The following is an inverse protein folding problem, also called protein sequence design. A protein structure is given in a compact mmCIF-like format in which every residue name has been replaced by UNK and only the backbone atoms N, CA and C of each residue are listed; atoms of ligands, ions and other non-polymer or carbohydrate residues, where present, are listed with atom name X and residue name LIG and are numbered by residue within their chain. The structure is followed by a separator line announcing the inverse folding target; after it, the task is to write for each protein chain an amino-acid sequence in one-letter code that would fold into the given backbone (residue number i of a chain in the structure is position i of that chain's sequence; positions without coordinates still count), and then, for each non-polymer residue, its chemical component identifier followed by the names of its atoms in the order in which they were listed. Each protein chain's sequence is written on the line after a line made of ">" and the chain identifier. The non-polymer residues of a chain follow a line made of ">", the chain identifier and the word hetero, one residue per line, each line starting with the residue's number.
data_IF_098595982716
#
_entry.id   IF_098595982716
#
_cell.length_a   1.000
_cell.length_b   1.000
_cell.length_c   1.000
_cell.angle_alpha   90.00
_cell.angle_beta   90.00
_cell.angle_gamma   90.00
#
_symmetry.space_group_name_H-M   'P 1'
#
loop_
_entity.id
_entity.type
_entity.pdbx_description
1 polymer ?
#
# COMPACT_ATOMS: atom_id res chain seq x y z
N UNK A 1 -22.27 67.44 26.32
CA UNK A 1 -22.19 66.39 26.05
C UNK A 1 -23.50 65.67 25.96
N UNK A 2 -24.35 65.41 24.93
CA UNK A 2 -25.39 64.88 24.71
C UNK A 2 -25.71 63.20 25.31
N UNK A 3 -26.52 63.08 26.40
CA UNK A 3 -26.41 61.70 26.88
C UNK A 3 -27.14 60.60 25.86
N UNK A 4 -27.72 61.67 24.97
CA UNK A 4 -28.68 60.87 23.73
C UNK A 4 -27.26 60.04 22.67
N UNK A 5 -26.14 61.08 22.37
CA UNK A 5 -25.43 60.46 21.92
C UNK A 5 -24.54 59.18 21.95
N UNK A 6 -24.20 59.30 23.47
CA UNK A 6 -23.40 57.90 24.28
C UNK A 6 -24.20 56.90 24.29
N UNK A 7 -25.50 56.89 23.82
CA UNK A 7 -26.86 55.58 24.21
C UNK A 7 -26.16 55.12 22.37
N UNK A 8 -26.30 56.18 21.75
CA UNK A 8 -26.67 55.65 20.21
C UNK A 8 -25.06 55.10 20.18
N UNK A 9 -23.97 55.61 20.30
CA UNK A 9 -22.42 54.86 20.47
C UNK A 9 -22.59 53.45 20.79
N UNK A 10 -23.01 53.38 22.26
CA UNK A 10 -23.06 52.08 22.86
C UNK A 10 -23.75 51.12 22.40
N UNK A 11 -24.96 51.71 21.49
CA UNK A 11 -26.10 50.13 21.26
C UNK A 11 -25.07 49.77 19.76
N UNK A 12 -24.73 50.90 19.03
CA UNK A 12 -23.96 50.61 17.56
C UNK A 12 -22.50 49.59 18.49
N UNK A 13 -22.18 49.60 19.39
CA UNK A 13 -20.73 49.15 19.82
C UNK A 13 -21.35 47.28 19.86
N UNK A 14 -22.47 47.69 21.04
CA UNK A 14 -23.06 46.24 21.41
C UNK A 14 -23.40 45.52 19.87
N UNK A 15 -24.04 45.94 18.66
CA UNK A 15 -24.23 45.13 17.63
C UNK A 15 -23.18 44.98 16.77
N UNK A 16 -21.83 45.72 16.71
CA UNK A 16 -20.62 45.29 16.60
C UNK A 16 -20.06 43.73 16.87
N UNK A 17 -19.88 43.91 18.39
CA UNK A 17 -19.28 42.65 19.11
C UNK A 17 -20.42 41.74 19.16
N UNK A 18 -21.58 41.69 19.06
CA UNK A 18 -22.03 40.23 18.72
C UNK A 18 -22.24 39.94 17.27
N UNK A 19 -21.78 40.85 15.98
CA UNK A 19 -21.81 40.48 14.51
C UNK A 19 -20.34 39.61 14.92
N UNK A 20 -19.26 39.56 15.48
CA UNK A 20 -18.03 39.72 15.69
C UNK A 20 -18.21 38.41 16.35
N UNK A 21 -18.73 38.39 17.27
CA UNK A 21 -19.17 36.90 18.00
C UNK A 21 -19.89 35.73 17.04
N UNK A 22 -21.26 36.37 16.68
CA UNK A 22 -21.41 35.03 15.32
C UNK A 22 -20.69 34.91 14.50
N UNK A 23 -19.89 36.08 14.06
CA UNK A 23 -18.59 35.64 12.81
C UNK A 23 -17.71 34.49 13.22
N UNK A 24 -16.81 34.53 14.78
CA UNK A 24 -16.22 33.65 15.01
C UNK A 24 -17.14 32.55 15.36
N UNK A 25 -18.01 32.04 15.61
CA UNK A 25 -19.41 31.19 15.97
C UNK A 25 -19.39 30.77 14.77
N UNK A 26 -19.55 31.14 13.68
CA UNK A 26 -19.62 30.21 12.60
C UNK A 26 -17.98 29.95 11.62
N UNK A 27 -17.33 30.86 12.13
CA UNK A 27 -15.64 30.20 12.04
C UNK A 27 -15.16 28.83 12.15
N UNK A 28 -15.75 28.87 13.72
CA UNK A 28 -15.54 27.91 14.71
C UNK A 28 -16.29 26.71 14.24
N UNK A 29 -17.50 26.91 13.55
CA UNK A 29 -17.95 25.92 13.02
C UNK A 29 -18.00 25.33 11.33
N UNK A 30 -17.51 26.44 10.95
CA UNK A 30 -16.64 25.61 9.77
C UNK A 30 -15.40 24.95 9.83
N UNK A 31 -14.81 25.47 11.17
CA UNK A 31 -13.06 24.63 11.20
C UNK A 31 -13.79 23.39 11.18
N UNK A 32 -14.58 23.17 12.57
CA UNK A 32 -14.80 21.72 13.28
C UNK A 32 -15.54 20.96 12.42
N UNK A 33 -16.68 21.52 11.48
CA UNK A 33 -17.09 20.56 10.15
C UNK A 33 -15.73 20.05 9.06
N UNK A 34 -15.11 21.07 8.92
CA UNK A 34 -14.17 20.42 7.97
C UNK A 34 -12.86 19.57 8.75
N UNK A 35 -12.50 19.27 9.90
CA UNK A 35 -11.97 18.57 10.32
C UNK A 35 -12.96 17.50 10.71
N UNK A 36 -14.44 17.63 10.70
CA UNK A 36 -14.85 16.20 10.85
C UNK A 36 -14.92 15.74 9.73
N UNK A 37 -15.29 16.03 8.39
CA UNK A 37 -14.71 15.89 7.16
C UNK A 37 -13.45 14.92 7.12
N UNK A 38 -12.57 15.43 7.30
CA UNK A 38 -11.04 14.93 7.47
C UNK A 38 -11.20 13.62 8.12
N UNK A 39 -11.65 13.70 9.91
CA UNK A 39 -11.70 12.52 10.56
C UNK A 39 -12.81 11.36 9.57
N UNK A 40 -13.74 11.44 9.08
CA UNK A 40 -13.99 10.37 8.52
C UNK A 40 -13.63 10.06 6.96
N UNK A 41 -12.62 10.38 6.51
CA UNK A 41 -11.80 10.57 5.31
C UNK A 41 -10.75 9.46 6.01
N UNK A 42 -10.40 9.75 6.50
CA UNK A 42 -9.26 9.12 7.11
C UNK A 42 -9.64 7.73 8.08
N UNK A 43 -10.74 7.79 8.76
CA UNK A 43 -11.55 6.62 8.88
C UNK A 43 -11.76 5.48 8.02
N UNK A 44 -12.38 6.19 7.35
CA UNK A 44 -12.57 5.07 5.74
C UNK A 44 -11.53 4.86 4.87
N UNK A 45 -10.42 5.63 4.96
CA UNK A 45 -9.24 5.60 4.42
C UNK A 45 -8.36 3.84 5.23
N UNK A 46 -7.85 4.26 6.50
CA UNK A 46 -7.83 2.97 7.23
C UNK A 46 -8.39 2.29 7.95
N UNK A 47 -9.88 1.69 7.74
CA UNK A 47 -10.45 0.57 7.70
C UNK A 47 -10.93 -0.23 6.32
N UNK A 48 -10.82 0.26 5.36
CA UNK A 48 -10.18 0.35 4.32
C UNK A 48 -8.89 -0.47 3.67
N UNK A 49 -8.05 0.29 4.07
CA UNK A 49 -6.49 0.19 4.17
C UNK A 49 -5.88 -1.09 5.09
N UNK A 50 -6.36 -1.15 6.28
CA UNK A 50 -5.53 -1.80 7.21
C UNK A 50 -5.59 -3.29 6.65
N UNK A 51 -6.11 -4.52 6.29
CA UNK A 51 -6.04 -5.12 5.86
C UNK A 51 -5.03 -5.58 4.44
N UNK A 52 -4.15 -4.68 3.88
CA UNK A 52 -2.97 -4.94 3.21
C UNK A 52 -1.95 -4.97 3.87
N UNK A 53 -1.79 -4.82 5.04
CA UNK A 53 -0.77 -5.04 6.38
C UNK A 53 -0.54 -6.24 6.63
N UNK A 54 -1.50 -7.33 6.42
CA UNK A 54 -1.98 -8.88 6.51
C UNK A 54 -1.73 -9.51 5.22
N UNK A 55 -1.22 -10.67 5.09
CA UNK A 55 -1.21 -11.80 3.69
C UNK A 55 -2.02 -12.83 4.66
N UNK A 56 -2.48 -13.37 3.44
CA UNK A 56 -3.03 -15.13 3.79
C UNK A 56 -1.78 -15.77 2.82
N UNK A 57 -1.25 -16.79 3.81
CA UNK A 57 -0.47 -18.05 3.62
C UNK A 57 -1.15 -19.19 3.48
N UNK A 58 -0.56 -19.93 2.78
CA UNK A 58 -1.01 -21.62 2.42
C UNK A 58 0.27 -22.89 2.64
N UNK A 59 0.02 -23.21 3.88
CA UNK A 59 1.00 -24.10 3.75
C UNK A 59 0.74 -25.28 2.83
N UNK A 60 1.57 -25.81 2.35
CA UNK A 60 1.98 -26.98 1.41
C UNK A 60 3.45 -27.64 1.68
N UNK A 61 3.36 -28.96 1.57
CA UNK A 61 4.44 -29.78 1.60
C UNK A 61 5.36 -29.75 0.10
N UNK A 62 6.76 -29.74 0.16
CA UNK A 62 7.21 -29.62 -1.05
C UNK A 62 8.22 -31.12 -0.54
N UNK A 63 8.23 -32.48 -1.92
CA UNK A 63 9.40 -33.23 -1.34
C UNK A 63 10.07 -33.10 -2.79
N UNK A 64 11.63 -32.59 -2.37
CA UNK A 64 12.44 -32.85 -3.39
C UNK A 64 12.79 -33.78 -4.37
N UNK A 65 12.71 -33.93 -5.85
CA UNK A 65 13.35 -35.28 -6.36
C UNK A 65 14.61 -35.22 -6.80
N UNK A 66 14.76 -36.46 -7.85
CA UNK A 66 16.15 -36.65 -8.29
C UNK A 66 16.54 -35.28 -9.29
N UNK A 67 15.60 -34.64 -10.01
CA UNK A 67 16.22 -33.18 -10.67
C UNK A 67 16.22 -32.31 -10.03
N UNK A 68 16.22 -32.01 -8.71
CA UNK A 68 15.69 -30.93 -7.37
C UNK A 68 16.21 -31.58 -6.20
N UNK A 69 17.78 -31.68 -5.99
CA UNK A 69 17.99 -32.47 -5.21
C UNK A 69 18.59 -31.55 -4.01
N UNK A 70 18.21 -31.47 -2.32
CA UNK A 70 18.73 -30.73 -1.55
C UNK A 70 20.04 -30.52 -1.70
N UNK A 71 21.17 -31.34 -2.07
CA UNK A 71 22.67 -31.60 -2.00
C UNK A 71 23.00 -30.55 -3.32
N UNK A 72 21.99 -30.70 -4.82
CA UNK A 72 22.63 -29.73 -5.36
C UNK A 72 22.07 -28.44 -5.19
N UNK A 73 21.68 -27.91 -4.46
CA UNK A 73 20.84 -26.91 -4.02
C UNK A 73 22.11 -26.45 -3.51
N UNK A 74 22.50 -26.70 -1.90
CA UNK A 74 23.31 -26.56 -1.26
C UNK A 74 25.06 -25.50 -1.92
N UNK A 75 25.31 -26.28 -3.43
CA UNK A 75 26.01 -26.34 -4.14
C UNK A 75 26.31 -24.38 -4.65
N UNK A 76 24.94 -24.56 -4.90
CA UNK A 76 24.65 -23.23 -5.80
C UNK A 76 24.94 -22.37 -5.33
N UNK A 77 25.00 -21.26 -6.23
CA UNK A 77 24.98 -19.96 -5.51
C UNK A 77 23.63 -19.19 -5.24
N UNK A 78 23.33 -18.01 -4.74
CA UNK A 78 21.90 -17.56 -4.79
C UNK A 78 21.36 -17.39 -6.28
N UNK A 79 22.46 -16.73 -7.32
CA UNK A 79 22.34 -16.54 -8.47
C UNK A 79 21.87 -17.58 -9.17
N UNK A 80 22.75 -18.69 -8.75
CA UNK A 80 22.34 -19.81 -9.90
C UNK A 80 21.04 -20.65 -9.96
N UNK A 81 20.58 -20.55 -7.99
CA UNK A 81 18.83 -20.67 -7.84
C UNK A 81 17.82 -19.99 -8.65
N UNK A 82 18.45 -18.73 -8.62
CA UNK A 82 17.34 -17.40 -8.95
C UNK A 82 16.99 -18.22 -10.50
N UNK A 83 18.00 -18.34 -11.32
CA UNK A 83 17.82 -18.46 -13.05
C UNK A 83 17.26 -20.52 -13.29
N UNK A 84 17.24 -20.97 -11.98
CA UNK A 84 16.53 -22.51 -11.94
C UNK A 84 15.14 -22.19 -12.67
N UNK A 85 14.58 -22.54 -13.70
CA UNK A 85 13.21 -22.74 -13.97
C UNK A 85 13.07 -23.91 -12.73
N UNK A 86 11.88 -23.40 -11.72
CA UNK A 86 11.42 -24.06 -10.58
C UNK A 86 9.99 -24.53 -11.13
N UNK A 87 9.41 -23.81 -12.29
CA UNK A 87 7.53 -23.40 -12.22
C UNK A 87 7.42 -25.15 -12.29
N UNK A 88 7.43 -26.41 -12.82
CA UNK A 88 7.00 -26.96 -12.89
C UNK A 88 7.41 -28.06 -11.89
N UNK A 89 8.39 -27.83 -11.48
CA UNK A 89 8.83 -28.57 -9.85
C UNK A 89 7.99 -28.10 -9.14
N UNK A 90 7.99 -27.30 -8.68
CA UNK A 90 6.68 -26.17 -7.42
C UNK A 90 5.32 -26.18 -7.87
N UNK A 91 4.88 -26.23 -9.35
CA UNK A 91 3.57 -26.84 -9.70
C UNK A 91 3.08 -28.41 -9.19
N UNK A 92 4.22 -28.95 -9.56
CA UNK A 92 4.18 -30.66 -9.24
C UNK A 92 3.85 -30.49 -7.66
N UNK A 93 4.46 -30.12 -7.25
CA UNK A 93 4.60 -30.33 -5.68
C UNK A 93 3.11 -29.52 -4.88
N UNK A 94 2.69 -28.54 -5.84
CA UNK A 94 1.42 -28.04 -5.10
C UNK A 94 0.63 -28.75 -5.38
N UNK A 95 0.15 -29.88 -6.79
CA UNK A 95 -0.80 -30.69 -6.98
C UNK A 95 -0.59 -32.27 -6.18
N UNK A 96 0.87 -32.88 -5.37
CA UNK A 96 0.49 -33.59 -5.01
C UNK A 96 -0.18 -33.71 -3.55
N UNK A 97 0.50 -32.20 -3.38
CA UNK A 97 -1.25 -31.79 -1.68
C UNK A 97 -2.11 -32.08 -2.11
N UNK A 98 -2.69 -32.30 -3.33
CA UNK A 98 -4.78 -32.53 -3.54
C UNK A 98 -4.41 -34.16 -4.21
N UNK A 99 -4.18 -35.12 -3.67
CA UNK A 99 -4.29 -36.36 -4.42
C UNK A 99 -5.50 -36.96 -4.53
N UNK A 100 -6.31 -36.48 -4.14
CA UNK A 100 -7.75 -36.79 -5.00
C UNK A 100 -8.13 -36.01 -6.44
N UNK A 101 -7.60 -35.05 -6.44
CA UNK A 101 -7.96 -34.01 -7.82
C UNK A 101 -7.49 -34.84 -9.20
N UNK A 102 -8.17 -35.39 -9.88
CA UNK A 102 -7.49 -36.36 -11.12
C UNK A 102 -7.48 -35.34 -12.24
N UNK A 103 -8.52 -34.63 -12.58
CA UNK A 103 -8.99 -33.73 -13.78
C UNK A 103 -8.25 -32.22 -13.37
N UNK A 104 -7.59 -32.47 -14.94
CA UNK A 104 -6.69 -31.46 -15.29
C UNK A 104 -7.41 -30.10 -14.96
N UNK A 105 -8.56 -30.19 -15.23
CA UNK A 105 -9.54 -28.54 -14.94
C UNK A 105 -9.74 -28.11 -13.73
N UNK A 106 -9.36 -28.95 -12.64
CA UNK A 106 -9.49 -28.78 -11.33
C UNK A 106 -8.40 -28.92 -10.83
N UNK A 107 -7.48 -29.62 -11.26
CA UNK A 107 -5.74 -28.77 -11.09
C UNK A 107 -5.42 -27.86 -11.36
N UNK A 108 -5.63 -26.89 -12.25
CA UNK A 108 -5.97 -25.70 -12.97
C UNK A 108 -6.27 -24.58 -12.17
N UNK A 109 -7.86 -24.73 -11.31
CA UNK A 109 -8.40 -23.97 -9.86
C UNK A 109 -7.69 -23.98 -8.83
N UNK A 110 -6.71 -25.58 -8.31
CA UNK A 110 -6.03 -25.20 -7.25
C UNK A 110 -5.21 -24.45 -7.50
N UNK A 111 -4.03 -24.39 -8.44
CA UNK A 111 -2.96 -23.37 -8.98
C UNK A 111 -3.46 -22.39 -8.71
N UNK A 112 -4.50 -21.64 -9.00
CA UNK A 112 -5.35 -20.39 -8.82
C UNK A 112 -5.90 -19.98 -7.46
N UNK A 113 -5.49 -20.83 -6.58
CA UNK A 113 -5.44 -20.56 -5.18
C UNK A 113 -4.23 -19.75 -4.35
N UNK A 114 -2.80 -20.47 -5.19
CA UNK A 114 -1.82 -19.22 -4.65
C UNK A 114 -1.34 -18.14 -5.78
N UNK A 115 -0.56 -17.73 -4.97
CA UNK A 115 -0.28 -16.34 -5.86
C UNK A 115 0.70 -17.01 -7.31
N UNK A 116 0.81 -15.81 -8.03
CA UNK A 116 1.64 -16.01 -9.75
C UNK A 116 2.84 -16.41 -8.71
N UNK A 117 3.77 -15.71 -7.98
CA UNK A 117 5.18 -15.64 -7.59
C UNK A 117 4.96 -16.79 -6.71
N UNK A 118 4.58 -18.19 -6.34
CA UNK A 118 5.02 -19.17 -5.91
C UNK A 118 6.18 -19.82 -5.86
N UNK A 119 6.72 -20.13 -7.50
CA UNK A 119 8.05 -20.04 -7.54
C UNK A 119 9.14 -19.38 -7.17
N UNK A 120 9.19 -18.11 -6.98
CA UNK A 120 10.04 -17.37 -6.54
C UNK A 120 9.85 -17.04 -4.92
N UNK A 121 8.43 -17.13 -4.18
CA UNK A 121 8.69 -17.70 -3.03
C UNK A 121 9.43 -19.00 -2.37
N UNK A 122 9.37 -19.83 -3.53
CA UNK A 122 10.67 -21.55 -2.93
C UNK A 122 11.57 -20.90 -2.76
N UNK A 123 12.18 -20.14 -4.60
CA UNK A 123 13.51 -20.22 -4.81
C UNK A 123 13.80 -19.26 -3.53
N UNK A 124 13.23 -18.09 -2.76
CA UNK A 124 13.69 -17.42 -1.81
C UNK A 124 13.56 -18.11 -0.62
N UNK A 125 12.99 -19.45 0.06
CA UNK A 125 12.79 -19.82 0.60
C UNK A 125 14.28 -20.90 1.39
N UNK A 126 14.61 -21.63 -0.30
CA UNK A 126 15.26 -22.38 -0.58
C UNK A 126 16.93 -21.70 -0.19
N UNK A 127 16.65 -20.36 -0.97
CA UNK A 127 18.18 -19.64 -0.74
C UNK A 127 18.55 -19.02 0.44
N UNK A 128 16.94 -19.03 1.68
CA UNK A 128 17.44 -18.65 3.01
C UNK A 128 18.04 -19.65 4.05
N UNK A 129 17.71 -21.02 3.61
CA UNK A 129 17.85 -21.91 4.29
C UNK A 129 18.46 -23.15 3.24
N UNK A 130 19.23 -23.09 2.68
CA UNK A 130 20.04 -23.98 1.68
C UNK A 130 20.75 -24.90 2.76
N UNK A 131 21.28 -24.53 3.77
CA UNK A 131 22.05 -25.59 4.54
C UNK A 131 21.27 -26.44 5.35
N UNK A 132 19.88 -26.50 5.51
CA UNK A 132 18.85 -26.92 6.26
C UNK A 132 18.16 -27.59 5.85
N UNK A 133 17.84 -27.71 4.47
CA UNK A 133 17.14 -28.09 3.44
C UNK A 133 17.05 -29.72 3.78
N UNK A 134 16.08 -30.05 3.90
CA UNK A 134 15.83 -31.96 4.33
C UNK A 134 14.93 -32.02 3.05
N UNK A 135 14.56 -33.60 2.42
CA UNK A 135 14.38 -34.08 1.49
C UNK A 135 12.89 -33.58 1.35
N UNK A 136 11.75 -33.16 2.29
CA UNK A 136 10.64 -33.09 2.41
C UNK A 136 10.69 -32.16 3.40
N UNK A 137 9.94 -30.02 3.20
CA UNK A 137 9.84 -29.39 3.84
C UNK A 137 8.47 -28.90 3.61
N UNK A 138 7.60 -28.35 4.80
CA UNK A 138 6.54 -27.91 5.04
C UNK A 138 6.97 -26.08 4.68
N UNK A 139 6.50 -25.49 3.56
CA UNK A 139 6.28 -24.31 3.33
C UNK A 139 4.95 -23.04 3.00
N UNK A 140 5.18 -21.74 3.61
CA UNK A 140 3.75 -21.06 3.63
C UNK A 140 4.42 -20.65 2.37
N UNK A 141 3.38 -20.22 1.39
CA UNK A 141 2.92 -19.88 0.12
C UNK A 141 1.89 -18.85 0.21
N UNK A 142 2.50 -17.37 -0.51
CA UNK A 142 1.14 -16.55 -0.24
C UNK A 142 -0.67 -17.44 -1.23
N UNK A 143 -1.59 -16.98 -0.77
CA UNK A 143 -2.51 -17.27 -1.44
C UNK A 143 -2.31 -16.22 -2.49
N UNK A 144 -3.72 -16.39 -3.52
CA UNK A 144 -3.56 -15.38 -4.92
C UNK A 144 -4.91 -13.92 -3.85
N UNK A 145 -4.60 -13.20 -4.64
CA UNK A 145 -5.27 -12.06 -4.11
C UNK A 145 -6.71 -12.11 -3.76
N UNK A 146 -7.63 -12.58 -4.88
CA UNK A 146 -9.22 -13.35 -4.69
C UNK A 146 -9.23 -13.86 -3.76
N UNK A 147 -8.50 -15.39 -2.93
CA UNK A 147 -8.47 -15.83 -1.48
C UNK A 147 -7.79 -14.69 -0.75
N UNK A 148 -6.90 -14.05 -1.05
CA UNK A 148 -6.64 -13.30 0.34
C UNK A 148 -7.92 -12.00 0.97
N UNK A 149 -8.28 -11.65 -0.79
CA UNK A 149 -9.54 -10.75 -0.32
C UNK A 149 -10.91 -11.95 0.02
N UNK A 150 -11.22 -12.90 0.12
CA UNK A 150 -12.44 -13.68 1.01
C UNK A 150 -11.83 -13.80 1.98
N UNK A 151 -10.48 -14.37 2.36
CA UNK A 151 -10.28 -14.52 3.83
C UNK A 151 -10.38 -12.91 4.68
N UNK A 152 -9.76 -12.16 4.04
CA UNK A 152 -10.40 -10.79 4.98
C UNK A 152 -11.39 -10.52 4.97
N UNK A 153 -12.71 -10.98 4.13
CA UNK A 153 -14.10 -11.17 4.28
C UNK A 153 -14.36 -9.59 3.70
N UNK A 154 -13.37 -9.25 2.58
CA UNK A 154 -13.76 -8.06 1.79
C UNK A 154 -14.61 -8.38 0.28
N UNK A 155 -14.61 -9.82 0.17
CA UNK A 155 -15.08 -10.24 -1.31
C UNK A 155 -16.14 -11.03 -0.20
N UNK A 156 -17.89 -11.24 -0.41
CA UNK A 156 -18.98 -11.66 0.08
C UNK A 156 -18.73 -12.97 -0.95
N UNK A 157 -18.82 -13.97 -0.21
CA UNK A 157 -19.18 -15.16 -0.60
C UNK A 157 -20.77 -15.53 -1.23
N UNK A 158 -21.57 -14.84 -0.45
CA UNK A 158 -23.21 -14.88 -1.18
C UNK A 158 -23.25 -14.81 -2.67
N UNK A 159 -22.38 -14.05 -2.96
CA UNK A 159 -22.58 -13.73 -4.46
C UNK A 159 -22.52 -15.02 -5.82
N UNK A 160 -23.23 -15.27 -6.45
CA UNK A 160 -23.73 -16.53 -7.36
C UNK A 160 -22.05 -16.90 -8.26
N UNK A 161 -21.61 -18.13 -8.22
CA UNK A 161 -20.28 -18.24 -8.70
C UNK A 161 -20.57 -17.71 -10.29
N UNK A 162 -21.71 -17.55 -10.97
CA UNK A 162 -21.07 -16.79 -12.34
C UNK A 162 -20.41 -15.02 -12.26
N UNK A 163 -20.44 -15.21 -11.30
CA UNK A 163 -20.13 -12.92 -10.95
C UNK A 163 -19.34 -13.19 -9.90
N UNK A 164 -18.44 -14.20 -9.54
CA UNK A 164 -17.08 -14.96 -8.74
C UNK A 164 -16.45 -14.84 -10.00
N UNK A 165 -14.95 -14.38 -9.35
CA UNK A 165 -13.52 -14.68 -9.80
C UNK A 165 -13.06 -16.57 -9.23
N UNK A 166 -13.94 -16.57 -7.96
CA UNK A 166 -13.14 -17.83 -6.88
C UNK A 166 -14.64 -18.67 -7.64
N UNK A 167 -14.52 -19.61 -7.95
CA UNK A 167 -15.30 -20.89 -8.25
C UNK A 167 -15.78 -21.92 -6.51
N UNK A 168 -17.02 -22.26 -7.20
CA UNK A 168 -17.91 -23.02 -5.62
C UNK A 168 -16.38 -24.33 -5.29
N UNK A 169 -15.55 -24.58 -6.49
CA UNK A 169 -14.70 -25.84 -5.67
C UNK A 169 -13.68 -25.07 -5.29
N UNK A 170 -13.39 -23.90 -5.69
CA UNK A 170 -12.07 -23.63 -5.19
C UNK A 170 -12.16 -22.68 -3.97
N UNK A 171 -13.41 -22.60 -3.55
CA UNK A 171 -13.85 -22.33 -1.75
C UNK A 171 -13.79 -23.68 -1.04
N UNK A 172 -14.29 -24.76 -1.68
CA UNK A 172 -14.56 -26.06 -1.00
C UNK A 172 -12.93 -26.32 -0.49
N UNK A 173 -12.49 -26.28 -1.59
CA UNK A 173 -10.89 -26.55 -1.40
C UNK A 173 -9.60 -25.64 0.28
N UNK A 174 -10.30 -24.35 -0.08
CA UNK A 174 -9.73 -23.02 0.65
C UNK A 174 -10.30 -23.93 2.05
N UNK A 175 -11.59 -23.74 2.29
CA UNK A 175 -12.49 -24.16 3.53
C UNK A 175 -12.13 -25.38 4.26
N UNK A 176 -11.09 -26.34 3.78
CA UNK A 176 -10.73 -27.98 3.81
C UNK A 176 -9.27 -27.34 4.53
N UNK A 177 -8.80 -26.87 3.69
CA UNK A 177 -7.16 -26.01 4.19
C UNK A 177 -7.36 -25.28 5.14
N UNK A 178 -8.43 -24.19 5.46
CA UNK A 178 -8.63 -23.50 7.04
C UNK A 178 -8.82 -24.54 7.98
N UNK A 179 -9.86 -25.74 7.73
CA UNK A 179 -10.51 -26.65 8.77
C UNK A 179 -9.11 -27.71 9.27
N UNK A 180 -8.28 -27.63 8.64
CA UNK A 180 -6.76 -28.70 8.54
C UNK A 180 -6.06 -27.46 9.25
N UNK A 181 -6.10 -26.30 9.42
CA UNK A 181 -5.25 -25.49 10.07
C UNK A 181 -3.90 -25.10 8.83
N UNK A 182 -4.22 -25.57 7.64
CA UNK A 182 -3.10 -25.11 6.87
C UNK A 182 -3.17 -23.15 6.10
N UNK A 183 -3.89 -22.62 6.97
CA UNK A 183 -3.99 -21.71 6.41
C UNK A 183 -3.71 -20.36 7.34
N UNK A 184 -2.54 -19.76 7.17
CA UNK A 184 -2.04 -18.83 8.00
C UNK A 184 -2.28 -17.25 8.05
N UNK A 185 -2.72 -16.54 8.61
CA UNK A 185 -2.75 -14.89 8.35
C UNK A 185 -1.79 -14.20 9.35
N UNK A 186 -0.75 -13.45 8.40
CA UNK A 186 0.40 -12.88 8.84
C UNK A 186 0.33 -11.52 8.28
N UNK A 187 1.44 -10.71 9.09
CA UNK A 187 2.12 -9.25 8.68
C UNK A 187 2.88 -9.42 7.04
N UNK A 188 2.72 -8.07 6.54
CA UNK A 188 2.79 -7.90 5.23
C UNK A 188 3.78 -7.96 5.25
N UNK A 189 4.83 -8.16 5.57
CA UNK A 189 6.66 -7.41 5.92
C UNK A 189 6.95 -7.44 4.20
N UNK A 190 6.68 -7.90 2.95
CA UNK A 190 7.19 -7.83 1.75
C UNK A 190 6.20 -6.49 1.02
N UNK A 191 5.38 -6.43 1.90
CA UNK A 191 4.44 -4.73 1.51
C UNK A 191 5.40 -4.03 1.37
N UNK A 192 6.12 -3.90 2.64
CA UNK A 192 7.03 -2.21 2.77
C UNK A 192 8.39 -2.41 2.05
N UNK A 193 8.97 -3.25 0.98
CA UNK A 193 10.04 -3.37 0.65
C UNK A 193 9.66 -3.63 -1.15
N UNK A 194 8.51 -4.38 -1.69
CA UNK A 194 8.47 -4.53 -2.79
C UNK A 194 7.72 -3.30 -3.16
N UNK A 195 7.62 -3.11 -5.01
CA UNK A 195 7.32 -1.95 -5.63
C UNK A 195 6.10 -2.19 -6.38
N UNK A 196 5.96 -1.34 -7.20
CA UNK A 196 4.38 -1.51 -7.72
C UNK A 196 3.99 -2.90 -8.61
N UNK A 197 3.15 -3.34 -8.36
CA UNK A 197 2.83 -4.56 -9.11
C UNK A 197 1.36 -4.55 -9.72
N UNK A 198 1.05 -5.56 -10.78
CA UNK A 198 -0.08 -5.49 -11.86
C UNK A 198 -1.11 -6.12 -10.53
N UNK A 199 -0.08 -7.34 -9.85
CA UNK A 199 -1.08 -8.05 -9.07
C UNK A 199 -1.35 -7.91 -7.60
N UNK A 200 -2.50 -7.59 -7.10
CA UNK A 200 -2.65 -6.35 -6.09
C UNK A 200 -1.50 -7.53 -5.00
N UNK A 201 -1.33 -8.98 -4.46
CA UNK A 201 -0.61 -9.49 -3.34
C UNK A 201 0.72 -9.50 -3.65
N UNK A 202 1.12 -9.00 -4.56
CA UNK A 202 2.65 -8.55 -4.72
C UNK A 202 2.97 -7.34 -4.87
N UNK A 203 2.06 -6.49 -4.95
CA UNK A 203 1.65 -4.44 -4.79
C UNK A 203 2.86 -4.43 -3.24
N UNK A 204 3.68 -3.34 -3.30
CA UNK A 204 4.33 -2.82 -2.30
C UNK A 204 4.45 -1.29 -2.47
N UNK A 205 4.83 -0.65 -1.01
CA UNK A 205 4.98 0.62 -1.02
C UNK A 205 6.18 1.14 -0.98
N UNK A 206 7.27 0.22 -0.96
CA UNK A 206 8.74 0.68 -1.17
C UNK A 206 9.53 1.33 -2.08
N UNK A 207 8.83 0.61 -3.28
CA UNK A 207 9.73 1.27 -4.81
C UNK A 207 8.72 3.46 -4.50
N UNK A 208 7.41 3.02 -4.31
CA UNK A 208 7.17 4.57 -4.49
C UNK A 208 7.42 5.75 -3.12
N UNK A 209 7.86 5.07 -2.21
CA UNK A 209 8.21 5.93 -0.93
C UNK A 209 9.88 5.94 -0.83
N UNK A 210 10.89 5.07 -1.54
CA UNK A 210 12.28 5.17 -1.96
C UNK A 210 11.71 6.39 -3.60
N UNK A 211 11.49 6.22 -4.50
CA UNK A 211 10.92 7.19 -5.37
C UNK A 211 10.65 8.31 -4.95
N UNK A 212 9.66 8.76 -4.28
CA UNK A 212 9.24 9.98 -3.28
C UNK A 212 9.97 10.83 -2.67
N UNK A 213 11.35 10.10 -1.98
CA UNK A 213 12.44 10.48 -1.14
C UNK A 213 13.58 11.05 -1.87
N UNK A 214 13.64 10.09 -2.83
CA UNK A 214 14.72 10.72 -4.03
C UNK A 214 14.08 11.52 -4.82
N UNK A 215 13.07 11.97 -5.27
CA UNK A 215 12.42 13.03 -5.99
C UNK A 215 12.27 14.11 -4.92
N UNK A 216 12.37 14.51 -3.71
CA UNK A 216 12.13 15.51 -3.23
C UNK A 216 13.50 16.20 -2.61
N UNK A 217 14.39 14.80 -2.58
CA UNK A 217 15.79 15.55 -2.10
C UNK A 217 16.42 16.47 -3.49
N UNK A 218 16.21 15.75 -4.84
CA UNK A 218 16.60 16.24 -5.90
C UNK A 218 16.16 17.45 -6.35
N UNK A 219 14.61 18.03 -6.03
CA UNK A 219 13.79 18.44 -5.89
C UNK A 219 14.68 19.93 -4.95
N UNK A 220 14.98 19.28 -3.77
CA UNK A 220 15.14 20.34 -2.57
C UNK A 220 16.62 21.01 -2.59
N UNK A 221 17.61 19.91 -3.62
CA UNK A 221 18.52 20.11 -4.01
C UNK A 221 19.23 21.08 -4.63
N UNK A 222 17.80 21.37 -6.13
CA UNK A 222 18.19 21.92 -7.17
C UNK A 222 17.23 23.63 -6.79
N UNK A 223 16.00 23.65 -6.17
CA UNK A 223 15.40 24.50 -5.89
C UNK A 223 15.96 25.68 -4.49
N UNK A 224 16.39 24.89 -3.64
CA UNK A 224 17.14 25.45 -2.77
C UNK A 224 17.97 26.41 -3.06
N UNK A 225 19.16 26.31 -4.10
CA UNK A 225 20.23 26.98 -4.52
C UNK A 225 19.13 28.38 -5.64
N UNK A 226 18.87 27.45 -6.90
CA UNK A 226 18.34 28.97 -7.36
C UNK A 226 17.16 29.81 -6.74
N UNK A 227 16.07 29.40 -6.01
CA UNK A 227 15.57 30.13 -4.54
C UNK A 227 16.42 31.07 -3.91
N UNK A 228 17.29 30.79 -3.66
CA UNK A 228 18.53 31.59 -3.15
C UNK A 228 19.25 32.83 -3.47
N UNK A 229 19.77 31.83 -5.05
CA UNK A 229 20.46 32.94 -5.97
C UNK A 229 19.50 34.09 -6.55
N UNK A 230 18.17 33.51 -6.58
CA UNK A 230 17.02 34.51 -7.32
C UNK A 230 16.69 35.39 -6.40
N UNK A 231 16.45 35.38 -5.25
CA UNK A 231 16.70 36.00 -3.73
C UNK A 231 17.71 37.25 -3.98
N UNK A 232 18.62 36.91 -3.72
CA UNK A 232 19.69 37.58 -3.41
C UNK A 232 19.65 38.40 -4.64
N UNK A 233 19.86 37.93 -5.89
CA UNK A 233 19.64 38.91 -6.89
C UNK A 233 18.91 40.42 -6.95
N UNK A 234 17.01 39.62 -6.34
CA UNK A 234 16.43 39.78 -6.59
C UNK A 234 16.33 41.33 -5.12
N UNK A 235 17.07 41.36 -4.66
CA UNK A 235 16.85 42.34 -3.28
C UNK A 235 18.41 43.08 -3.59
N UNK A 236 19.52 42.70 -3.58
CA UNK A 236 20.67 43.56 -3.81
C UNK A 236 21.36 43.88 -5.59
N UNK A 237 20.45 43.02 -6.46
CA UNK A 237 21.16 43.52 -7.55
C UNK A 237 20.19 43.95 -8.71
N UNK A 238 18.88 43.99 -8.56
CA UNK A 238 17.88 43.62 -9.29
C UNK A 238 17.72 45.37 -9.52
N UNK A 239 17.43 45.91 -10.86
CA UNK A 239 17.06 47.66 -10.88
C UNK A 239 15.49 46.98 -11.25
N UNK A 240 14.59 47.86 -10.42
CA UNK A 240 13.16 48.15 -10.78
C UNK A 240 13.09 48.48 -12.22
N UNK A 241 12.15 47.30 -12.62
CA UNK A 241 11.73 47.36 -14.25
C UNK A 241 10.46 46.52 -14.13
N UNK A 242 9.50 46.69 -15.38
CA UNK A 242 8.34 45.77 -15.15
C UNK A 242 8.35 44.32 -14.91
N UNK A 243 9.53 43.66 -15.00
CA UNK A 243 9.65 42.42 -15.21
C UNK A 243 10.64 41.84 -13.75
N UNK A 244 11.31 42.77 -12.83
CA UNK A 244 11.11 42.61 -11.55
C UNK A 244 9.70 43.01 -10.85
N UNK A 245 8.88 43.72 -10.93
CA UNK A 245 7.89 44.00 -10.74
C UNK A 245 7.34 42.92 -11.09
N UNK A 246 7.17 42.06 -11.77
CA UNK A 246 5.83 40.84 -12.13
C UNK A 246 6.36 39.82 -11.66
N UNK A 247 7.73 39.73 -11.16
CA UNK A 247 8.49 38.61 -10.57
C UNK A 247 7.89 38.49 -9.00
N UNK A 248 8.00 40.03 -8.12
CA UNK A 248 8.08 39.99 -7.19
C UNK A 248 6.49 40.08 -7.08
N UNK A 249 5.43 40.58 -7.52
CA UNK A 249 4.32 40.11 -7.44
C UNK A 249 3.97 38.65 -7.37
N UNK A 250 4.40 37.62 -8.20
CA UNK A 250 4.50 36.31 -8.32
C UNK A 250 5.00 35.75 -7.20
N UNK A 251 5.68 36.67 -6.44
CA UNK A 251 6.56 35.60 -5.25
C UNK A 251 5.77 36.19 -3.93
N UNK A 252 5.20 36.92 -4.34
CA UNK A 252 4.13 37.55 -2.88
C UNK A 252 2.88 37.38 -2.76
N UNK A 253 2.04 37.11 -4.39
CA UNK A 253 1.26 35.73 -4.59
C UNK A 253 1.23 34.05 -4.29
N UNK A 254 2.59 33.62 -4.44
CA UNK A 254 2.88 32.37 -3.55
C UNK A 254 3.09 32.35 -2.06
N UNK A 255 3.46 33.81 -1.48
CA UNK A 255 3.96 33.87 -0.25
C UNK A 255 2.27 34.42 0.11
N UNK A 256 1.67 33.37 1.21
CA UNK A 256 0.39 33.43 1.35
C UNK A 256 1.31 34.72 3.07
N UNK A 257 1.93 34.99 2.95
CA UNK A 257 3.06 35.01 4.80
C UNK A 257 2.59 36.67 4.85
N UNK A 258 1.98 37.61 4.17
CA UNK A 258 1.54 38.62 4.80
C UNK A 258 -0.03 38.95 4.61
N UNK A 259 -0.55 38.32 5.79
CA UNK A 259 -1.59 38.53 6.09
C UNK A 259 -1.57 38.78 7.26
#
# INVERSE_FOLDING_TARGET
>A
MNSNSLKISNENLKRRLNAEQRFKFYGVIAISLALIFVLILFTNIISKGYSAFYRTLIEIKIEFNDKVQPEMLKQMSDTEINKLDLYSFSKKNIYSNFPDIEKKSDKKKIIKLFSIEFEEEIKTYINKNKNNLGNTINLYISASDDIDQIHKGNYSRDIPEERRRVSNFQLSIYDELVGQNKVKFEFNLPFFSRGDSREAELAGLGGSLIGSFFTMMIVLLLSFPFGLFGAIYLEEFSKRNRFTDFIEININNLSLIHI
#
